data_IF_721692835001
#
_entry.id   IF_721692835001
#
_cell.length_a   1.000
_cell.length_b   1.000
_cell.length_c   1.000
_cell.angle_alpha   90.00
_cell.angle_beta   90.00
_cell.angle_gamma   90.00
#
_symmetry.space_group_name_H-M   'P 1'
#
loop_
_entity.id
_entity.type
_entity.pdbx_description
1 polymer ?
#
# COMPACT_ATOMS: atom_id res chain seq x y z
N UNK A 1 1.39 -2.89 10.65
CA UNK A 1 2.59 -2.39 10.24
C UNK A 1 2.58 -4.18 9.52
N UNK A 2 2.72 -4.77 9.86
CA UNK A 2 3.12 -6.38 9.08
C UNK A 2 1.96 -6.84 7.49
N UNK A 3 0.34 -6.01 7.91
CA UNK A 3 -0.30 -6.22 6.55
C UNK A 3 0.25 -5.41 5.36
N UNK A 4 0.91 -3.95 5.80
CA UNK A 4 1.05 -3.23 4.97
C UNK A 4 2.69 -4.10 3.91
N UNK A 5 3.47 -4.70 4.76
CA UNK A 5 4.16 -5.53 4.03
C UNK A 5 3.82 -6.48 3.60
N UNK A 6 2.95 -7.72 3.89
CA UNK A 6 2.45 -8.53 2.79
C UNK A 6 1.79 -7.85 1.52
N UNK A 7 1.24 -6.70 1.61
CA UNK A 7 0.28 -5.77 0.48
C UNK A 7 1.72 -5.50 -0.60
N UNK A 8 2.96 -4.56 0.09
CA UNK A 8 4.05 -4.38 -0.73
C UNK A 8 4.93 -5.48 -1.58
N UNK A 9 4.80 -6.13 -0.55
CA UNK A 9 5.37 -7.43 -0.93
C UNK A 9 4.85 -8.60 -2.59
N UNK A 10 3.44 -8.51 -2.45
CA UNK A 10 2.51 -8.79 -3.27
C UNK A 10 2.79 -7.75 -4.62
N UNK A 11 2.75 -6.67 -4.74
CA UNK A 11 3.35 -5.52 -5.39
C UNK A 11 3.95 -5.90 -6.32
N UNK A 12 6.02 -6.02 -5.32
CA UNK A 12 7.09 -6.23 -6.16
C UNK A 12 6.92 -8.04 -6.82
N UNK A 13 6.56 -8.76 -5.83
CA UNK A 13 6.31 -10.18 -6.54
C UNK A 13 5.50 -9.97 -7.90
N UNK A 14 4.31 -9.12 -7.88
CA UNK A 14 3.71 -9.08 -9.29
C UNK A 14 4.91 -8.52 -10.67
N UNK A 15 5.22 -7.14 -9.95
CA UNK A 15 5.79 -6.90 -10.63
C UNK A 15 7.58 -7.39 -11.66
N UNK A 16 8.09 -8.31 -10.71
CA UNK A 16 8.70 -8.83 -11.13
C UNK A 16 8.60 -10.40 -12.19
N UNK A 17 7.63 -10.84 -11.49
CA UNK A 17 6.69 -12.05 -12.80
C UNK A 17 5.99 -11.26 -13.99
N UNK A 18 5.99 -10.14 -14.48
CA UNK A 18 5.43 -9.55 -15.44
C UNK A 18 6.59 -9.08 -16.64
N UNK A 19 7.83 -9.27 -16.44
CA UNK A 19 8.75 -9.31 -17.33
C UNK A 19 9.32 -10.68 -17.54
N UNK A 20 9.44 -11.39 -17.08
CA UNK A 20 9.09 -12.87 -17.29
C UNK A 20 7.78 -13.83 -17.92
N UNK A 21 6.78 -12.79 -17.99
CA UNK A 21 5.45 -12.91 -18.86
C UNK A 21 5.82 -12.73 -20.25
N UNK A 22 6.08 -11.40 -20.15
CA UNK A 22 6.67 -10.57 -21.27
C UNK A 22 6.98 -11.13 -22.10
N UNK A 23 8.73 -11.60 -21.25
CA UNK A 23 9.28 -12.37 -22.38
C UNK A 23 8.96 -13.93 -23.32
N UNK A 24 8.28 -13.98 -22.34
CA UNK A 24 7.78 -15.77 -22.56
C UNK A 24 6.17 -15.40 -23.69
N UNK A 25 5.04 -14.37 -23.81
CA UNK A 25 4.56 -14.39 -24.39
C UNK A 25 4.40 -13.46 -25.62
N UNK A 26 5.34 -12.36 -25.36
CA UNK A 26 6.07 -11.32 -26.28
C UNK A 26 4.24 -10.96 -27.08
N UNK A 27 3.13 -11.11 -27.03
CA UNK A 27 2.35 -10.56 -26.99
C UNK A 27 1.25 -9.74 -25.96
N UNK A 28 0.87 -8.79 -26.02
CA UNK A 28 0.48 -7.90 -25.42
C UNK A 28 -1.08 -8.36 -24.53
N UNK A 29 -1.89 -8.66 -25.87
CA UNK A 29 -2.89 -9.43 -25.15
C UNK A 29 -3.23 -10.11 -24.46
N UNK A 30 -2.47 -11.20 -24.74
CA UNK A 30 -2.13 -12.80 -23.92
C UNK A 30 -1.44 -12.39 -22.89
N UNK A 31 -0.22 -11.49 -22.42
CA UNK A 31 0.24 -10.90 -21.11
C UNK A 31 -1.10 -10.12 -20.62
N UNK A 32 -1.73 -9.58 -20.86
CA UNK A 32 -3.28 -9.10 -20.32
C UNK A 32 -3.93 -10.04 -19.59
N UNK A 33 -4.57 -11.28 -20.27
CA UNK A 33 -5.27 -12.43 -20.25
C UNK A 33 -4.37 -12.98 -18.76
N UNK A 34 -3.26 -13.37 -19.06
CA UNK A 34 -2.61 -14.05 -17.88
C UNK A 34 -2.43 -13.26 -16.41
N UNK A 35 -2.31 -11.84 -16.81
CA UNK A 35 -2.70 -10.91 -15.65
C UNK A 35 -3.85 -10.66 -14.74
N UNK A 36 -4.84 -11.10 -15.33
CA UNK A 36 -6.16 -11.33 -15.12
C UNK A 36 -6.60 -12.16 -14.36
N UNK A 37 -5.97 -13.24 -14.44
CA UNK A 37 -6.45 -14.60 -13.97
C UNK A 37 -6.52 -14.53 -12.53
N UNK A 38 -5.11 -13.95 -11.85
CA UNK A 38 -5.20 -13.76 -10.55
C UNK A 38 -6.54 -13.35 -9.79
N UNK A 39 -6.67 -12.36 -10.41
CA UNK A 39 -7.55 -11.40 -10.46
C UNK A 39 -9.35 -11.50 -10.08
N UNK A 40 -9.58 -12.55 -11.31
CA UNK A 40 -10.29 -13.31 -11.33
C UNK A 40 -11.03 -14.69 -10.41
N UNK A 41 -9.45 -15.15 -9.81
CA UNK A 41 -9.71 -16.08 -8.66
C UNK A 41 -9.94 -15.91 -7.15
N UNK A 42 -9.28 -14.05 -7.08
CA UNK A 42 -9.87 -13.37 -5.94
C UNK A 42 -11.26 -13.12 -5.86
N UNK A 43 -11.65 -12.90 -6.97
CA UNK A 43 -13.39 -12.34 -7.67
C UNK A 43 -13.80 -13.71 -6.73
N UNK A 44 -13.42 -14.70 -7.55
CA UNK A 44 -14.47 -16.11 -6.91
C UNK A 44 -13.86 -16.60 -5.76
N UNK A 45 -13.07 -16.18 -4.96
CA UNK A 45 -12.84 -16.31 -3.32
C UNK A 45 -13.71 -15.19 -2.88
N UNK A 46 -14.43 -14.67 -3.20
CA UNK A 46 -14.94 -12.89 -2.15
C UNK A 46 -16.00 -13.96 -0.86
N UNK A 47 -16.62 -14.60 -1.33
CA UNK A 47 -17.50 -15.49 -0.58
C UNK A 47 -16.39 -15.85 0.96
N UNK A 48 -15.79 -16.02 0.61
CA UNK A 48 -14.73 -16.69 1.65
C UNK A 48 -14.02 -15.66 2.58
N UNK A 49 -14.50 -14.43 2.08
CA UNK A 49 -13.15 -13.44 3.24
C UNK A 49 -14.35 -12.89 3.66
N UNK A 50 -14.28 -12.46 4.98
CA UNK A 50 -14.85 -12.31 6.64
C UNK A 50 -14.93 -10.86 6.09
N UNK A 51 -15.97 -10.18 6.52
CA UNK A 51 -16.09 -8.51 6.79
C UNK A 51 -14.88 -7.94 7.60
N UNK A 52 -14.87 -7.05 7.04
CA UNK A 52 -13.73 -6.55 8.31
C UNK A 52 -14.21 -5.99 9.45
N UNK A 53 -13.55 -6.50 10.59
CA UNK A 53 -14.13 -5.81 12.21
C UNK A 53 -14.50 -4.46 12.33
N UNK A 54 -13.61 -4.18 11.68
CA UNK A 54 -13.60 -2.26 12.21
C UNK A 54 -14.82 -1.95 11.13
N UNK A 55 -14.47 -2.27 9.67
CA UNK A 55 -16.79 -1.79 9.54
C UNK A 55 -17.87 -2.38 10.31
N UNK A 56 -17.77 -3.85 10.53
CA UNK A 56 -19.03 -4.37 11.22
C UNK A 56 -19.35 -3.22 12.56
N UNK A 57 -17.98 -3.00 13.52
CA UNK A 57 -18.22 -1.85 14.63
C UNK A 57 -18.60 -0.04 13.99
N UNK A 58 -18.23 0.06 12.94
CA UNK A 58 -19.30 1.22 12.36
C UNK A 58 -20.51 1.51 12.29
N UNK A 59 -20.94 0.32 11.64
CA UNK A 59 -22.44 0.11 11.09
C UNK A 59 -23.36 -0.61 12.15
N UNK A 60 -22.52 -0.89 13.91
CA UNK A 60 -23.30 -1.34 15.11
C UNK A 60 -23.46 -2.96 14.62
N UNK A 61 -22.84 -3.61 14.27
CA UNK A 61 -23.16 -4.74 14.23
C UNK A 61 -21.65 -5.96 14.79
N UNK A 62 -21.71 -5.45 16.42
CA UNK A 62 -20.67 -5.76 17.44
C UNK A 62 -20.43 -7.47 17.43
N UNK A 63 -21.68 -8.25 17.67
CA UNK A 63 -21.90 -9.23 17.50
C UNK A 63 -21.27 -10.21 16.53
N UNK A 64 -21.05 -9.68 15.25
CA UNK A 64 -20.69 -10.16 13.62
C UNK A 64 -18.95 -10.19 14.44
N UNK A 65 -19.00 -8.52 14.24
CA UNK A 65 -17.50 -8.32 14.74
C UNK A 65 -16.81 -9.47 15.70
N UNK A 66 -17.41 -9.89 16.64
CA UNK A 66 -16.70 -10.49 17.83
C UNK A 66 -16.88 -11.85 17.61
N UNK A 67 -17.89 -11.97 16.70
CA UNK A 67 -17.66 -13.40 15.99
C UNK A 67 -16.38 -14.03 15.35
N UNK A 68 -16.34 -12.69 14.34
CA UNK A 68 -14.67 -13.18 13.57
C UNK A 68 -13.58 -12.82 14.49
N UNK A 69 -13.46 -11.75 15.29
CA UNK A 69 -12.08 -11.52 16.54
C UNK A 69 -12.00 -12.48 17.03
N UNK A 70 -13.15 -13.47 17.86
CA UNK A 70 -12.99 -14.69 18.51
C UNK A 70 -12.69 -15.84 17.73
N UNK A 71 -12.76 -15.99 15.87
CA UNK A 71 -12.49 -16.85 15.82
C UNK A 71 -11.12 -17.14 14.91
N UNK A 72 -10.71 -15.41 14.77
CA UNK A 72 -9.38 -15.28 14.12
C UNK A 72 -8.53 -15.34 15.64
N UNK A 73 -8.90 -15.38 17.00
CA UNK A 73 -7.76 -15.74 17.85
C UNK A 73 -8.06 -16.91 18.83
N UNK A 74 -8.52 -17.54 18.27
CA UNK A 74 -8.84 -18.96 18.38
C UNK A 74 -7.68 -19.49 17.62
N UNK A 75 -7.54 -19.54 16.16
CA UNK A 75 -6.63 -20.23 15.19
C UNK A 75 -5.95 -19.66 15.72
N UNK A 76 -5.66 -17.99 16.15
CA UNK A 76 -3.31 -18.04 16.41
C UNK A 76 -3.51 -18.36 17.15
N UNK A 77 -4.08 -19.53 18.61
CA UNK A 77 -3.77 -19.62 19.52
C UNK A 77 -3.84 -19.06 20.89
N UNK A 78 -4.17 -17.87 20.80
CA UNK A 78 -5.29 -17.14 21.63
C UNK A 78 -5.99 -17.29 22.86
N UNK A 79 -6.08 -17.99 23.49
CA UNK A 79 -7.37 -18.18 24.84
C UNK A 79 -7.64 -16.56 25.30
N UNK A 80 -8.37 -15.81 24.48
CA UNK A 80 -8.99 -14.55 25.05
C UNK A 80 -10.11 -14.89 25.77
N UNK A 81 -10.04 -14.40 26.76
CA UNK A 81 -12.01 -14.59 27.42
C UNK A 81 -12.95 -13.72 26.56
N UNK A 82 -14.22 -14.01 26.87
CA UNK A 82 -14.98 -13.53 26.11
C UNK A 82 -15.25 -12.05 26.25
N UNK A 83 -14.95 -11.71 27.66
CA UNK A 83 -15.42 -10.39 28.54
C UNK A 83 -14.18 -9.66 28.14
N UNK A 84 -12.48 -10.01 27.70
CA UNK A 84 -11.37 -9.19 27.42
C UNK A 84 -11.96 -8.64 25.61
N UNK A 85 -12.13 -10.02 25.21
CA UNK A 85 -12.48 -9.47 23.60
C UNK A 85 -13.78 -8.90 23.50
N UNK A 86 -14.64 -9.03 24.08
CA UNK A 86 -15.92 -7.11 24.61
C UNK A 86 -15.42 -5.68 24.75
N UNK A 87 -14.41 -6.41 25.70
CA UNK A 87 -13.99 -4.75 26.25
C UNK A 87 -13.00 -4.27 25.32
N UNK A 88 -11.90 -5.27 24.49
CA UNK A 88 -11.22 -4.52 22.86
C UNK A 88 -12.10 -4.24 22.38
N UNK A 89 -12.95 -4.37 21.97
CA UNK A 89 -14.31 -3.87 20.86
C UNK A 89 -14.87 -3.10 21.02
N UNK A 90 -15.10 -2.55 22.53
CA UNK A 90 -15.55 -1.41 23.18
C UNK A 90 -14.92 -0.20 23.13
N UNK A 91 -13.66 -0.49 23.54
CA UNK A 91 -12.21 0.09 23.43
C UNK A 91 -12.19 1.15 21.81
N UNK A 92 -12.25 -0.12 20.85
CA UNK A 92 -12.34 0.21 19.19
C UNK A 92 -13.38 0.98 18.94
N UNK A 93 -14.63 0.63 19.42
CA UNK A 93 -15.96 1.78 19.20
C UNK A 93 -15.70 3.15 19.75
N UNK A 94 -15.13 4.06 18.68
CA UNK A 94 -15.20 5.26 18.78
C UNK A 94 -16.31 5.92 19.60
N UNK A 95 -15.89 6.59 20.72
CA UNK A 95 -17.21 7.36 21.49
C UNK A 95 -18.05 8.46 20.33
N UNK A 96 -17.39 8.52 19.23
CA UNK A 96 -17.91 9.70 18.02
C UNK A 96 -19.04 8.56 17.24
N UNK A 97 -18.41 7.66 17.01
CA UNK A 97 -19.03 6.61 15.50
C UNK A 97 -20.61 6.00 15.88
N UNK A 98 -20.80 6.50 17.17
CA UNK A 98 -22.32 6.36 17.39
C UNK A 98 -23.09 7.54 16.62
N UNK A 99 -22.83 8.55 16.49
CA UNK A 99 -23.98 9.52 15.37
C UNK A 99 -23.61 9.18 14.65
N UNK A 100 -24.32 8.40 13.41
CA UNK A 100 -24.44 8.46 12.18
C UNK A 100 -24.73 9.66 11.42
N UNK A 101 -24.05 10.99 11.82
CA UNK A 101 -23.83 12.54 11.27
C UNK A 101 -23.08 11.95 10.27
N UNK A 102 -23.81 12.03 9.18
CA UNK A 102 -23.53 11.64 7.26
C UNK A 102 -21.73 12.61 7.39
N UNK A 103 -21.24 11.64 7.83
CA UNK A 103 -19.75 12.05 7.26
C UNK A 103 -19.83 12.35 5.99
N UNK A 104 -19.45 13.63 4.98
CA UNK A 104 -19.51 13.70 3.78
C UNK A 104 -17.80 14.58 3.43
N UNK A 105 -17.36 13.60 2.72
CA UNK A 105 -16.31 13.71 1.78
C UNK A 105 -16.26 15.49 1.87
N UNK A 106 -16.75 16.64 2.20
CA UNK A 106 -16.68 17.73 2.76
C UNK A 106 -16.27 18.35 3.88
N UNK A 107 -16.46 17.26 4.71
CA UNK A 107 -15.83 17.39 5.94
C UNK A 107 -14.58 17.57 6.47
N UNK A 108 -13.95 16.97 5.14
CA UNK A 108 -12.10 16.94 4.84
C UNK A 108 -11.58 18.38 4.75
N UNK A 109 -12.79 19.31 4.41
CA UNK A 109 -12.16 20.36 4.31
C UNK A 109 -12.51 21.89 5.65
N UNK A 110 -13.36 20.86 6.50
CA UNK A 110 -13.14 21.63 7.65
C UNK A 110 -11.64 21.91 8.33
N UNK A 111 -11.82 23.02 9.17
CA UNK A 111 -10.51 24.07 9.90
C UNK A 111 -9.42 23.20 10.10
N UNK A 112 -9.65 21.74 11.04
CA UNK A 112 -8.98 21.24 11.22
C UNK A 112 -8.18 20.56 10.64
N UNK A 113 -8.80 19.61 9.85
CA UNK A 113 -8.57 18.39 8.75
C UNK A 113 -8.07 19.24 6.99
N UNK A 114 -8.58 20.63 6.88
CA UNK A 114 -8.19 20.95 5.75
C UNK A 114 -6.46 20.90 5.10
N UNK A 115 -5.77 21.40 6.19
CA UNK A 115 -4.33 21.32 6.08
C UNK A 115 -4.04 20.16 6.02
N UNK A 116 -4.20 18.87 6.78
CA UNK A 116 -3.24 17.62 6.77
C UNK A 116 -4.25 16.84 5.44
N UNK A 117 -5.26 17.13 5.13
CA UNK A 117 -5.55 16.85 3.52
C UNK A 117 -4.61 17.18 2.51
N UNK A 118 -4.69 18.77 2.46
CA UNK A 118 -3.54 19.15 1.35
C UNK A 118 -2.45 18.97 1.35
N UNK A 119 -1.51 18.63 2.54
CA UNK A 119 -0.31 17.93 2.67
C UNK A 119 0.11 16.82 1.94
N UNK A 120 -0.95 16.14 2.17
CA UNK A 120 -0.87 14.34 2.09
C UNK A 120 -1.49 14.61 0.31
N UNK A 121 -2.36 15.18 -0.11
CA UNK A 121 -2.45 15.35 -1.30
C UNK A 121 -1.60 15.64 -1.97
N UNK A 122 -1.07 16.81 -1.78
CA UNK A 122 0.50 17.26 -2.21
C UNK A 122 1.57 16.34 -2.14
N UNK A 123 1.61 15.92 -1.32
CA UNK A 123 2.48 14.51 -1.01
C UNK A 123 2.64 13.33 -1.92
N UNK A 124 1.51 13.28 -2.38
CA UNK A 124 0.98 11.89 -3.01
C UNK A 124 1.27 12.00 -4.38
N UNK A 125 0.79 13.52 -4.76
CA UNK A 125 1.09 13.86 -6.39
C UNK A 125 2.45 13.93 -6.59
N UNK A 126 3.17 14.53 -5.99
CA UNK A 126 4.61 14.73 -5.94
C UNK A 126 5.47 13.27 -5.74
N UNK A 127 4.88 12.46 -4.90
CA UNK A 127 5.79 10.90 -5.21
C UNK A 127 5.06 10.14 -6.43
N UNK A 128 3.87 10.52 -7.17
CA UNK A 128 3.84 9.87 -8.05
C UNK A 128 4.30 10.26 -9.34
N UNK A 129 4.36 11.38 -9.29
CA UNK A 129 4.91 12.42 -10.39
C UNK A 129 6.10 11.90 -10.34
N UNK A 130 7.11 11.67 -9.32
CA UNK A 130 8.35 11.29 -9.04
C UNK A 130 9.02 9.71 -9.43
N UNK A 131 7.99 9.05 -9.02
CA UNK A 131 7.59 7.59 -9.12
C UNK A 131 7.91 7.18 -10.69
N UNK A 132 6.68 7.66 -11.33
CA UNK A 132 6.57 7.52 -12.68
C UNK A 132 7.42 7.98 -13.40
N UNK A 133 7.88 8.90 -13.14
CA UNK A 133 8.88 9.47 -14.27
C UNK A 133 9.75 9.05 -13.66
N UNK A 134 10.51 8.12 -12.91
CA UNK A 134 11.61 7.37 -12.76
C UNK A 134 11.23 6.35 -13.43
N UNK A 135 10.37 5.54 -13.65
CA UNK A 135 10.03 4.17 -13.93
C UNK A 135 9.96 4.01 -15.47
N UNK A 136 9.11 5.80 -15.94
CA UNK A 136 9.21 5.59 -17.43
C UNK A 136 10.70 5.68 -18.04
N UNK A 137 11.67 6.99 -17.68
CA UNK A 137 12.68 6.70 -18.09
C UNK A 137 13.73 5.58 -17.95
N UNK A 138 13.58 4.61 -17.07
CA UNK A 138 14.11 3.30 -16.56
C UNK A 138 13.94 2.17 -17.92
N UNK A 139 13.16 2.50 -18.86
CA UNK A 139 12.87 1.66 -20.05
C UNK A 139 14.18 2.81 -21.28
N UNK A 140 14.77 3.89 -21.30
CA UNK A 140 15.51 4.30 -22.28
C UNK A 140 16.80 4.12 -21.76
N UNK A 141 17.20 3.27 -20.58
CA UNK A 141 18.27 3.35 -20.01
C UNK A 141 18.68 1.87 -20.94
N UNK A 142 20.52 2.74 -21.64
CA UNK A 142 20.89 1.67 -22.19
C UNK A 142 20.69 0.36 -21.68
N UNK A 143 20.28 -0.69 -22.69
CA UNK A 143 20.46 -2.58 -22.02
C UNK A 143 19.32 -3.23 -22.44
N UNK A 144 18.82 -4.26 -21.86
CA UNK A 144 17.84 -4.91 -21.83
C UNK A 144 16.64 -3.90 -21.51
N UNK A 145 15.41 -3.78 -21.64
CA UNK A 145 14.37 -3.44 -20.89
C UNK A 145 14.14 -4.04 -19.87
N UNK A 146 13.81 -6.01 -19.74
CA UNK A 146 12.88 -6.50 -19.02
C UNK A 146 14.11 -7.18 -17.76
N UNK A 147 15.37 -6.46 -18.11
CA UNK A 147 16.21 -6.56 -16.52
C UNK A 147 16.39 -5.10 -16.12
N UNK A 148 16.12 -4.01 -17.18
CA UNK A 148 15.96 -2.95 -16.21
C UNK A 148 14.65 -2.65 -15.07
N UNK A 149 14.00 -3.03 -16.04
CA UNK A 149 12.52 -2.97 -14.85
C UNK A 149 12.87 -4.18 -13.38
N UNK A 150 12.95 -5.73 -13.96
CA UNK A 150 13.31 -6.69 -12.86
C UNK A 150 14.56 -5.83 -11.94
N UNK A 151 15.32 -4.86 -12.22
CA UNK A 151 16.35 -4.34 -11.29
C UNK A 151 15.81 -3.57 -10.31
N UNK A 152 14.71 -2.66 -11.08
CA UNK A 152 14.46 -1.24 -10.59
C UNK A 152 13.38 -1.81 -9.48
N UNK A 153 12.62 -3.11 -9.72
CA UNK A 153 11.45 -3.33 -8.31
C UNK A 153 12.61 -4.44 -7.90
N UNK A 154 13.26 -5.34 -8.02
CA UNK A 154 14.31 -5.74 -7.19
C UNK A 154 15.10 -4.67 -5.94
N UNK A 155 15.00 -3.66 -6.44
CA UNK A 155 15.89 -2.90 -5.30
C UNK A 155 14.67 -2.38 -4.58
N UNK A 156 13.14 -1.92 -4.76
CA UNK A 156 12.23 -1.98 -3.91
C UNK A 156 12.35 -3.12 -2.39
N UNK A 157 12.53 -3.86 -2.46
CA UNK A 157 12.84 -4.77 -1.34
C UNK A 157 13.72 -4.58 -0.52
N UNK A 158 14.90 -3.97 -0.65
CA UNK A 158 15.86 -3.40 0.13
C UNK A 158 15.29 -1.83 1.00
N UNK A 159 14.74 -1.22 -0.43
CA UNK A 159 14.15 -0.02 0.17
C UNK A 159 13.28 -0.13 1.20
N UNK A 160 12.23 -1.17 1.07
CA UNK A 160 11.06 -1.19 2.09
C UNK A 160 11.64 -1.50 3.34
N UNK A 161 12.37 -3.09 3.39
CA UNK A 161 13.29 -3.14 4.61
C UNK A 161 13.61 -1.85 5.68
N UNK A 162 14.62 -1.00 4.85
CA UNK A 162 15.03 -0.17 5.30
C UNK A 162 13.98 1.00 5.62
N UNK A 163 12.96 1.38 4.78
CA UNK A 163 11.85 2.24 5.53
C UNK A 163 10.93 1.89 6.71
N UNK A 164 10.27 0.43 6.53
CA UNK A 164 10.15 -0.06 7.94
C UNK A 164 10.69 -0.07 8.66
N UNK A 165 12.23 0.00 8.90
CA UNK A 165 13.19 0.03 10.29
C UNK A 165 12.89 1.58 10.18
N UNK A 166 13.11 2.58 9.45
CA UNK A 166 13.09 3.94 9.69
C UNK A 166 11.86 4.46 10.41
N UNK A 167 10.84 3.80 10.06
CA UNK A 167 9.73 4.57 10.51
C UNK A 167 9.32 3.63 11.99
N UNK A 168 9.82 2.59 12.15
CA UNK A 168 9.84 2.13 13.72
C UNK A 168 10.83 3.03 15.04
N UNK A 169 12.40 3.70 13.83
CA UNK A 169 12.80 3.92 14.83
C UNK A 169 12.68 5.49 14.98
N UNK A 170 12.25 6.45 13.93
CA UNK A 170 12.40 7.96 13.95
C UNK A 170 10.80 8.12 13.63
N UNK A 171 10.44 7.73 13.40
CA UNK A 171 8.64 7.98 13.25
C UNK A 171 8.39 8.16 11.91
N UNK A 172 7.09 7.89 11.92
CA UNK A 172 6.73 8.11 10.06
C UNK A 172 7.36 9.60 9.68
N UNK A 173 6.90 10.73 10.31
CA UNK A 173 7.03 12.33 9.12
C UNK A 173 8.33 12.46 9.74
N UNK A 174 9.65 11.88 10.01
CA UNK A 174 10.86 11.89 9.75
C UNK A 174 11.21 11.63 8.54
N UNK A 175 11.04 9.59 8.74
CA UNK A 175 11.35 8.94 7.51
C UNK A 175 10.40 9.37 6.14
N UNK A 176 9.15 10.17 6.07
CA UNK A 176 8.76 10.73 5.08
C UNK A 176 9.96 11.65 4.32
N UNK A 177 10.12 12.98 5.89
CA UNK A 177 10.70 14.38 5.07
C UNK A 177 11.87 13.90 4.29
N UNK A 178 12.63 12.72 5.59
CA UNK A 178 14.57 12.45 4.72
C UNK A 178 14.34 11.84 3.31
N UNK A 179 13.36 11.04 3.03
CA UNK A 179 13.08 10.14 1.83
C UNK A 179 12.62 11.09 0.66
N UNK A 180 11.88 12.07 0.72
CA UNK A 180 11.76 13.05 -0.42
C UNK A 180 12.67 14.06 -0.49
N UNK A 181 13.29 14.57 0.46
CA UNK A 181 14.69 14.98 0.24
C UNK A 181 15.56 14.66 -0.41
N UNK A 182 15.99 12.99 0.10
CA UNK A 182 16.89 12.53 -0.77
C UNK A 182 16.77 12.25 -1.91
N UNK A 183 15.08 11.76 -2.60
CA UNK A 183 14.56 11.86 -3.53
C UNK A 183 14.66 12.95 -4.62
N UNK A 184 14.47 14.23 -4.42
CA UNK A 184 14.80 15.59 -4.51
C UNK A 184 16.17 16.09 -5.31
N UNK A 185 17.12 15.66 -4.14
CA UNK A 185 18.67 16.00 -4.56
C UNK A 185 18.80 14.88 -5.21
N UNK A 186 18.52 13.48 -5.67
CA UNK A 186 18.80 12.81 -6.90
C UNK A 186 18.36 13.27 -7.89
N UNK A 187 17.55 13.77 -7.78
CA UNK A 187 16.87 14.33 -9.08
C UNK A 187 17.27 15.79 -9.77
N UNK A 188 18.16 16.31 -8.99
CA UNK A 188 18.83 17.48 -9.16
C UNK A 188 20.15 17.52 -9.67
N UNK A 189 20.64 16.05 -8.91
CA UNK A 189 22.12 15.37 -9.40
C UNK A 189 21.56 14.79 -10.97
N UNK A 190 21.14 14.63 -11.60
CA UNK A 190 20.49 14.32 -12.67
C UNK A 190 20.93 15.13 -13.99
N UNK A 191 20.44 16.45 -13.36
CA UNK A 191 20.42 17.53 -14.41
C UNK A 191 21.51 17.60 -14.90
N UNK A 192 22.57 17.70 -14.34
CA UNK A 192 24.25 17.88 -14.85
C UNK A 192 24.54 17.00 -15.99
N UNK A 193 24.19 15.87 -16.10
CA UNK A 193 24.44 14.49 -16.79
C UNK A 193 24.57 15.11 -17.84
N UNK A 194 25.35 15.30 -18.71
CA UNK A 194 25.56 15.80 -20.60
C UNK A 194 24.59 14.01 -21.38
N UNK A 195 23.23 14.45 -21.93
CA UNK A 195 22.97 13.26 -22.75
C UNK A 195 23.98 12.87 -23.88
N UNK A 196 24.20 11.38 -23.36
CA UNK A 196 25.41 10.78 -23.96
C UNK A 196 24.63 10.45 -25.19
N UNK A 197 25.45 10.50 -26.22
CA UNK A 197 24.96 10.54 -27.76
C UNK A 197 24.31 9.00 -27.81
N UNK A 198 23.67 8.88 -28.33
CA UNK A 198 22.89 7.39 -29.06
C UNK A 198 23.42 7.11 -30.21
#
# INVERSE_FOLDING_TARGET
APYYCGTYLTWIAGALHLPLIAWWLRDWIWIEFVLILPSVVVLATWWLLPESPRWLLTQGKTEEALKILSKAAKRNGLEISDIKLKEMVIKLKQPNDTENTGINVLDLFKSELRLRTFVLWFIWCATAFVYYGISYNTNELAGDPFVNFALSFAMEIPVTILALIAIQYKGRRMSLAVSLLFAGVACLLVYPIPEGKK
#
